data_IF_762321346441
#
_entry.id   IF_762321346441
#
_cell.length_a   1.000
_cell.length_b   1.000
_cell.length_c   1.000
_cell.angle_alpha   90.00
_cell.angle_beta   90.00
_cell.angle_gamma   90.00
#
_symmetry.space_group_name_H-M   'P 1'
#
loop_
_entity.id
_entity.type
_entity.pdbx_description
1 polymer ?
#
# COMPACT_ATOMS: atom_id res chain seq x y z
N UNK A 1 -12.26 -5.22 -12.57
CA UNK A 1 -12.84 -4.91 -10.79
C UNK A 1 -12.05 -3.52 -10.55
N UNK A 2 -10.91 -3.58 -11.35
CA UNK A 2 -10.12 -1.95 -10.69
C UNK A 2 -10.41 -1.96 -9.49
N UNK A 3 -9.67 -2.87 -8.68
CA UNK A 3 -9.42 -2.66 -7.20
C UNK A 3 -7.43 -2.04 -7.25
N UNK A 4 -7.11 -1.35 -6.79
CA UNK A 4 -5.88 -1.19 -6.32
C UNK A 4 -5.29 -1.82 -5.74
N UNK A 5 -3.78 -2.51 -5.86
CA UNK A 5 -2.88 -3.47 -5.21
C UNK A 5 -1.93 -2.11 -4.39
N UNK A 6 -1.65 -1.90 -3.42
CA UNK A 6 -0.79 -0.97 -2.44
C UNK A 6 0.51 -2.21 -2.37
N UNK A 7 1.77 -1.81 -2.64
CA UNK A 7 2.77 -2.56 -2.03
C UNK A 7 4.21 -1.59 -2.25
N UNK A 8 4.32 -0.73 -0.56
CA UNK A 8 5.07 0.05 -0.14
C UNK A 8 6.58 -0.72 -0.29
N UNK A 9 6.39 -1.75 0.31
CA UNK A 9 7.59 -2.67 0.14
C UNK A 9 8.08 -3.21 -1.54
N UNK A 10 7.88 -3.17 -2.48
CA UNK A 10 7.79 -3.93 -3.55
C UNK A 10 9.15 -4.64 -3.88
N UNK A 11 10.10 -3.66 -3.63
CA UNK A 11 11.63 -3.95 -4.12
C UNK A 11 12.21 -5.01 -2.88
N UNK A 12 11.07 -5.81 -1.88
CA UNK A 12 11.56 -6.87 -0.46
C UNK A 12 11.24 -7.97 -1.21
N UNK A 13 11.44 -8.33 -1.96
CA UNK A 13 11.32 -9.82 -2.46
C UNK A 13 12.17 -10.41 -3.76
N UNK A 14 11.64 -11.41 -4.67
CA UNK A 14 12.17 -11.30 -5.39
C UNK A 14 11.82 -10.91 -7.27
N UNK A 15 10.97 -9.81 -7.21
CA UNK A 15 11.02 -8.89 -8.14
C UNK A 15 12.09 -8.07 -7.86
N UNK A 16 12.21 -7.72 -7.17
CA UNK A 16 13.23 -6.51 -6.08
C UNK A 16 14.64 -7.09 -7.00
N UNK A 17 14.87 -8.04 -6.46
CA UNK A 17 16.29 -8.96 -7.46
C UNK A 17 16.32 -8.51 -9.06
N UNK A 18 15.20 -8.92 -9.13
CA UNK A 18 14.62 -8.76 -10.95
C UNK A 18 14.87 -7.02 -11.34
N UNK A 19 14.25 -6.19 -10.60
CA UNK A 19 14.72 -4.50 -10.74
C UNK A 19 16.13 -4.80 -10.60
N UNK A 20 16.98 -4.97 -9.41
CA UNK A 20 18.44 -4.76 -9.92
C UNK A 20 19.31 -5.04 -10.82
N UNK A 21 18.47 -6.48 -11.49
CA UNK A 21 19.12 -6.64 -12.20
C UNK A 21 19.11 -6.12 -14.40
N UNK A 22 17.71 -5.35 -14.19
CA UNK A 22 17.49 -4.75 -14.77
C UNK A 22 18.16 -3.61 -14.42
N UNK A 23 18.44 -2.41 -13.42
CA UNK A 23 18.81 -1.23 -13.24
C UNK A 23 20.11 -1.86 -13.72
N UNK A 24 21.23 -2.55 -13.72
CA UNK A 24 22.02 -2.61 -14.31
C UNK A 24 22.61 -2.59 -15.59
N UNK A 25 21.93 -3.70 -16.14
CA UNK A 25 21.39 -4.09 -17.83
C UNK A 25 21.23 -2.25 -18.71
N UNK A 26 20.21 -1.67 -17.95
CA UNK A 26 19.21 -0.59 -18.72
C UNK A 26 19.65 1.15 -18.02
N UNK A 27 20.01 1.46 -19.07
CA UNK A 27 19.62 2.90 -18.90
C UNK A 27 18.88 4.02 -19.44
N UNK A 28 18.00 4.59 -19.05
CA UNK A 28 17.64 4.79 -18.03
C UNK A 28 17.19 3.35 -17.17
N UNK A 29 17.03 2.73 -15.86
CA UNK A 29 16.67 1.98 -15.32
C UNK A 29 15.17 2.52 -14.46
N UNK A 30 14.26 1.72 -14.13
CA UNK A 30 13.12 1.71 -14.00
C UNK A 30 13.28 2.78 -12.31
N UNK A 31 12.24 3.36 -12.50
CA UNK A 31 12.31 4.40 -11.23
C UNK A 31 10.76 3.91 -10.81
N UNK A 32 10.83 3.74 -9.32
CA UNK A 32 9.85 3.14 -8.55
C UNK A 32 8.78 4.79 -7.53
N UNK A 33 8.10 5.38 -7.70
CA UNK A 33 7.80 6.35 -7.00
C UNK A 33 6.39 5.91 -5.95
N UNK A 34 7.31 5.55 -4.65
CA UNK A 34 5.97 5.32 -3.73
C UNK A 34 5.55 6.25 -2.83
N UNK A 35 5.67 7.71 -3.23
CA UNK A 35 4.94 9.08 -2.80
C UNK A 35 3.94 9.23 -3.39
N UNK A 36 3.54 8.93 -4.73
CA UNK A 36 2.22 8.78 -5.21
C UNK A 36 1.54 7.38 -4.83
N UNK A 37 2.06 6.03 -4.39
CA UNK A 37 1.23 5.33 -3.96
C UNK A 37 0.12 5.47 -2.45
N UNK A 38 1.54 6.26 -1.69
CA UNK A 38 1.34 6.58 -0.19
C UNK A 38 -0.09 7.55 -0.59
N UNK A 39 -0.39 8.85 -1.44
CA UNK A 39 -0.87 9.67 -1.91
C UNK A 39 -2.20 9.46 -2.38
N UNK A 40 -2.35 7.84 -3.69
CA UNK A 40 -3.42 7.31 -3.34
C UNK A 40 -4.09 6.47 -2.48
N UNK A 41 -3.46 5.52 -1.97
CA UNK A 41 -4.29 4.50 -0.67
C UNK A 41 -4.58 5.79 0.55
N UNK A 42 -3.99 6.29 0.79
CA UNK A 42 -4.17 7.70 1.82
C UNK A 42 -5.90 8.41 1.49
N UNK A 43 -5.48 8.40 0.36
CA UNK A 43 -6.74 9.22 -0.55
C UNK A 43 -7.84 8.27 -0.98
N UNK A 44 -7.44 7.30 -0.84
CA UNK A 44 -9.10 5.93 -0.91
C UNK A 44 -9.84 6.06 0.14
N UNK A 45 -8.94 6.36 1.43
CA UNK A 45 -9.71 6.47 2.90
C UNK A 45 -10.16 7.89 2.98
N UNK A 46 -9.60 9.00 2.89
CA UNK A 46 -10.26 10.13 2.74
C UNK A 46 -11.42 10.26 2.35
N UNK A 47 -11.13 10.13 1.52
CA UNK A 47 -12.25 10.68 0.16
C UNK A 47 -13.46 9.29 0.55
N UNK A 48 -13.55 8.11 1.62
CA UNK A 48 -14.69 7.56 2.04
C UNK A 48 -15.64 8.04 2.36
N UNK A 49 -15.12 9.30 3.31
CA UNK A 49 -16.25 10.31 3.74
C UNK A 49 -17.33 10.98 3.09
N UNK A 50 -18.37 10.59 3.46
CA UNK A 50 -19.21 10.40 4.26
C UNK A 50 -19.73 8.89 4.58
N UNK A 51 -19.48 7.74 3.55
CA UNK A 51 -19.26 6.41 3.74
C UNK A 51 -18.50 5.83 4.68
N UNK A 52 -18.24 4.90 5.31
CA UNK A 52 -18.21 3.78 5.91
C UNK A 52 -17.04 3.13 5.44
N UNK A 53 -15.61 2.53 6.47
CA UNK A 53 -14.67 2.02 5.63
C UNK A 53 -14.62 0.69 6.74
N UNK A 54 -14.51 -0.24 6.18
CA UNK A 54 -13.72 -1.92 6.98
C UNK A 54 -12.70 -2.33 6.36
N UNK A 55 -11.88 -2.90 7.54
CA UNK A 55 -10.59 -3.46 7.71
C UNK A 55 -11.00 -4.73 7.55
N UNK A 56 -10.12 -6.12 6.53
CA UNK A 56 -10.06 -6.78 7.17
C UNK A 56 -8.35 -7.32 6.65
N UNK A 57 -7.65 -7.67 8.00
CA UNK A 57 -6.03 -7.64 7.87
C UNK A 57 -5.46 -9.10 8.19
N UNK A 58 -5.17 -9.80 7.41
CA UNK A 58 -4.54 -11.25 7.68
C UNK A 58 -2.72 -10.74 7.73
N UNK A 59 -2.82 -11.39 8.75
CA UNK A 59 -1.18 -11.06 9.75
C UNK A 59 -0.94 -9.99 10.16
N UNK A 60 0.16 -9.38 9.89
CA UNK A 60 1.33 -8.16 10.20
C UNK A 60 1.70 -7.51 10.30
N UNK A 61 2.78 -6.56 10.36
CA UNK A 61 3.71 -6.27 9.83
C UNK A 61 3.66 -5.07 8.79
N UNK A 62 3.75 -4.63 7.44
CA UNK A 62 3.96 -3.67 6.97
C UNK A 62 2.38 -3.31 6.37
N UNK A 63 1.74 -4.66 6.19
CA UNK A 63 0.16 -3.99 5.61
C UNK A 63 -0.34 -3.83 6.39
N UNK A 64 -0.53 -4.14 7.80
CA UNK A 64 -1.27 -3.81 8.78
C UNK A 64 -1.42 -2.51 9.19
N UNK A 65 0.25 -2.01 9.60
CA UNK A 65 0.52 -0.94 9.24
C UNK A 65 -0.53 0.07 8.87
N UNK A 66 -0.09 0.04 7.35
CA UNK A 66 0.06 0.89 6.18
C UNK A 66 -1.60 1.06 5.87
N UNK A 67 -2.41 -0.26 5.87
CA UNK A 67 -3.71 0.27 6.20
C UNK A 67 -4.24 0.89 7.16
N UNK A 68 -3.71 0.71 8.65
CA UNK A 68 -4.51 1.39 9.68
C UNK A 68 -4.08 2.99 9.62
N UNK A 69 -2.50 3.35 9.06
CA UNK A 69 -2.42 4.30 8.91
C UNK A 69 -3.13 5.45 7.77
N UNK A 70 -3.58 4.77 6.43
CA UNK A 70 -4.60 5.29 5.78
C UNK A 70 -5.90 5.74 6.37
N UNK A 71 -6.48 5.03 7.49
CA UNK A 71 -7.74 4.99 7.95
C UNK A 71 -7.22 5.90 9.20
N UNK A 72 -6.10 5.99 9.68
CA UNK A 72 -6.07 7.32 10.84
C UNK A 72 -6.49 8.65 10.55
N UNK A 73 -6.15 9.14 8.91
CA UNK A 73 -6.25 10.49 8.09
C UNK A 73 -8.09 10.62 7.72
N UNK A 74 -8.60 9.53 8.28
CA UNK A 74 -10.06 9.96 8.68
C UNK A 74 -11.06 9.89 9.75
N UNK A 75 -10.09 9.80 10.56
CA UNK A 75 -10.13 9.73 12.84
C UNK A 75 -9.97 8.01 13.01
N UNK A 76 -9.91 7.15 12.21
CA UNK A 76 -9.74 6.03 12.16
C UNK A 76 -10.93 4.86 11.22
N UNK A 77 -10.98 3.80 11.30
CA UNK A 77 -11.72 2.97 10.32
C UNK A 77 -13.34 2.59 11.44
N UNK A 78 -14.46 2.88 10.83
CA UNK A 78 -15.28 2.41 11.46
C UNK A 78 -15.67 0.48 11.79
N UNK A 79 -14.91 -0.32 11.17
CA UNK A 79 -15.08 -1.82 11.23
C UNK A 79 -13.39 -2.42 10.93
N UNK A 80 -13.27 -3.33 12.03
CA UNK A 80 -11.91 -3.75 11.41
C UNK A 80 -11.68 -5.41 12.02
N UNK A 81 -11.42 -6.22 10.93
CA UNK A 81 -11.30 -7.82 11.87
C UNK A 81 -9.59 -8.24 11.58
N UNK A 82 -9.15 -8.18 12.65
CA UNK A 82 -7.66 -8.73 12.56
C UNK A 82 -7.56 -10.12 12.67
N UNK A 83 -6.72 -11.12 11.60
CA UNK A 83 -6.47 -12.44 11.70
C UNK A 83 -4.91 -12.81 11.68
N UNK A 84 -4.42 -12.90 12.88
CA UNK A 84 -3.02 -12.97 13.21
C UNK A 84 -2.34 -14.00 14.06
#
# INVERSE_FOLDING_TARGET
NNIPVYCPGLTDGSLGDMLYFHSVRNDPGLIVDIVQDIRAMNGEAVKATPRKTGMIILGGGLPKHHICNANMMRNGADYAVFIN
#
